data_IF_789529118670
#
_entry.id   IF_789529118670
#
_cell.length_a   1.000
_cell.length_b   1.000
_cell.length_c   1.000
_cell.angle_alpha   90.00
_cell.angle_beta   90.00
_cell.angle_gamma   90.00
#
_symmetry.space_group_name_H-M   'P 1'
#
loop_
_entity.id
_entity.type
_entity.pdbx_description
1 polymer ?
#
# COMPACT_ATOMS: atom_id res chain seq x y z
N UNK A 1 -11.65 -4.59 -6.91
CA UNK A 1 -10.19 -3.79 -7.92
C UNK A 1 -10.34 -5.24 -9.06
N UNK A 2 -10.76 -6.33 -8.91
CA UNK A 2 -10.52 -7.27 -10.06
C UNK A 2 -11.62 -7.19 -10.53
N UNK A 3 -12.78 -7.04 -10.29
CA UNK A 3 -14.02 -6.89 -11.16
C UNK A 3 -14.08 -5.34 -12.04
N UNK A 4 -13.57 -4.82 -11.50
CA UNK A 4 -13.55 -3.36 -12.30
C UNK A 4 -12.51 -3.58 -13.52
N UNK A 5 -11.15 -3.81 -13.16
CA UNK A 5 -10.65 -4.15 -14.58
C UNK A 5 -10.91 -4.94 -15.45
N UNK A 6 -11.56 -6.33 -14.95
CA UNK A 6 -11.99 -6.75 -16.10
C UNK A 6 -13.21 -6.71 -16.55
N UNK A 7 -13.86 -5.46 -16.46
CA UNK A 7 -14.50 -4.18 -17.07
C UNK A 7 -14.12 -3.48 -17.93
N UNK A 8 -12.68 -3.22 -18.14
CA UNK A 8 -12.03 -1.97 -18.79
C UNK A 8 -12.73 -0.85 -18.15
N UNK A 9 -12.85 -0.56 -16.84
CA UNK A 9 -13.02 0.22 -16.68
C UNK A 9 -11.81 0.73 -15.89
N UNK A 10 -10.32 1.50 -15.95
CA UNK A 10 -9.65 1.52 -16.05
C UNK A 10 -9.15 2.89 -15.17
N UNK A 11 -10.29 3.48 -15.48
CA UNK A 11 -10.34 5.02 -14.64
C UNK A 11 -11.04 5.07 -13.25
N UNK A 12 -11.89 4.03 -12.84
CA UNK A 12 -12.77 3.93 -11.82
C UNK A 12 -11.22 3.23 -11.19
N UNK A 13 -11.23 2.00 -11.42
CA UNK A 13 -9.86 1.05 -10.61
C UNK A 13 -9.04 1.99 -10.37
N UNK A 14 -8.19 2.85 -11.31
CA UNK A 14 -7.65 3.97 -10.63
C UNK A 14 -7.67 5.32 -9.12
N UNK A 15 -8.77 5.46 -10.03
CA UNK A 15 -9.91 6.46 -8.77
C UNK A 15 -9.60 5.53 -7.26
N UNK A 16 -10.31 4.61 -7.57
CA UNK A 16 -10.11 3.69 -6.25
C UNK A 16 -9.08 3.42 -5.46
N UNK A 17 -7.74 3.00 -6.49
CA UNK A 17 -6.21 3.22 -5.79
C UNK A 17 -5.89 4.44 -5.32
N UNK A 18 -6.29 5.30 -6.24
CA UNK A 18 -5.79 6.87 -5.83
C UNK A 18 -6.90 7.27 -4.30
N UNK A 19 -7.65 6.70 -3.93
CA UNK A 19 -8.46 6.73 -2.65
C UNK A 19 -7.54 6.41 -1.67
N UNK A 20 -6.99 4.84 -1.56
CA UNK A 20 -6.05 4.68 -0.92
C UNK A 20 -5.04 5.33 -0.19
N UNK A 21 -4.21 6.65 -1.42
CA UNK A 21 -3.47 7.05 -0.88
C UNK A 21 -3.28 8.06 0.73
N UNK A 22 -4.46 8.32 0.76
CA UNK A 22 -4.67 9.31 2.40
C UNK A 22 -4.57 8.53 3.01
N UNK A 23 -5.24 7.44 3.74
CA UNK A 23 -5.30 6.46 4.64
C UNK A 23 -3.93 6.20 4.65
N UNK A 24 -3.14 5.79 3.85
CA UNK A 24 -1.84 5.08 3.78
C UNK A 24 -0.80 6.12 4.12
N UNK A 25 -0.71 7.10 3.42
CA UNK A 25 0.15 8.60 3.99
C UNK A 25 -0.10 8.80 5.65
N UNK A 26 -1.25 8.78 5.93
CA UNK A 26 -1.90 9.36 7.18
C UNK A 26 -1.10 7.83 7.98
N UNK A 27 -1.51 6.99 7.90
CA UNK A 27 -0.58 5.70 8.64
C UNK A 27 0.67 5.80 8.61
N UNK A 28 1.65 6.17 7.77
CA UNK A 28 3.14 7.09 7.47
C UNK A 28 3.47 7.65 8.79
N UNK A 29 2.59 9.01 8.34
CA UNK A 29 3.02 9.80 8.84
C UNK A 29 2.44 9.76 10.97
N UNK A 30 1.70 8.85 11.23
CA UNK A 30 1.26 8.82 12.57
C UNK A 30 1.94 7.25 13.14
N UNK A 31 2.24 6.59 12.56
CA UNK A 31 2.58 5.34 13.04
C UNK A 31 4.44 5.11 12.40
N UNK A 32 5.15 4.97 13.69
CA UNK A 32 6.63 4.98 13.37
C UNK A 32 7.28 3.54 13.53
N UNK A 33 6.88 3.04 12.09
CA UNK A 33 7.14 1.49 11.53
C UNK A 33 8.26 0.82 12.39
N UNK A 34 9.28 1.84 12.74
CA UNK A 34 10.82 1.33 13.45
C UNK A 34 10.42 1.36 14.94
N UNK A 35 9.38 0.65 15.46
CA UNK A 35 9.24 1.19 16.93
C UNK A 35 10.32 0.18 17.99
N UNK A 36 10.64 0.91 19.08
CA UNK A 36 11.41 -0.15 19.84
C UNK A 36 11.12 -1.47 20.29
N UNK A 37 9.86 -1.03 20.57
CA UNK A 37 9.16 -2.65 21.21
C UNK A 37 9.16 -3.67 19.93
N UNK A 38 10.30 -4.80 20.07
CA UNK A 38 9.72 -5.48 18.78
C UNK A 38 8.66 -6.42 18.63
N UNK A 39 7.60 -6.60 19.45
CA UNK A 39 6.02 -6.59 19.01
C UNK A 39 5.14 -5.75 18.42
N UNK A 40 5.58 -4.79 18.65
CA UNK A 40 4.63 -3.71 17.88
C UNK A 40 5.47 -3.43 16.63
N UNK A 41 6.79 -3.20 16.48
CA UNK A 41 7.61 -3.70 15.40
C UNK A 41 7.14 -4.65 14.41
N UNK A 42 6.93 -5.84 14.81
CA UNK A 42 6.53 -6.99 13.66
C UNK A 42 4.54 -6.83 13.41
N UNK A 43 4.42 -6.36 14.02
CA UNK A 43 3.01 -6.69 14.03
C UNK A 43 2.97 -5.12 12.42
N UNK A 44 3.81 -4.12 13.00
CA UNK A 44 3.64 -3.27 11.79
C UNK A 44 4.20 -3.39 10.68
N UNK A 45 5.21 -4.47 10.45
CA UNK A 45 5.84 -5.18 9.38
C UNK A 45 5.00 -5.54 8.79
N UNK A 46 4.69 -6.87 9.68
CA UNK A 46 2.84 -7.71 9.02
C UNK A 46 2.40 -6.44 7.98
N UNK A 47 1.46 -5.39 8.79
CA UNK A 47 0.57 -4.79 8.08
C UNK A 47 1.14 -4.44 7.07
N UNK A 48 2.96 -3.75 6.79
CA UNK A 48 3.33 -2.95 5.34
C UNK A 48 3.40 -4.53 4.72
N UNK A 49 3.65 -5.63 4.93
CA UNK A 49 3.61 -6.73 4.24
C UNK A 49 2.42 -6.98 2.98
N UNK A 50 1.28 -7.22 4.34
CA UNK A 50 0.10 -7.17 3.83
C UNK A 50 -0.70 -6.12 2.22
N UNK A 51 -0.41 -4.70 2.58
CA UNK A 51 -0.51 -3.97 1.93
C UNK A 51 0.37 -4.02 0.74
N UNK A 52 1.68 -4.22 0.79
CA UNK A 52 2.77 -4.89 -0.57
C UNK A 52 1.96 -5.18 -1.11
N UNK A 53 1.36 -6.84 -0.49
CA UNK A 53 1.03 -7.69 -1.82
C UNK A 53 -0.34 -7.75 -2.24
N UNK A 54 -1.34 -6.54 -1.62
CA UNK A 54 -2.66 -5.88 -2.36
C UNK A 54 -1.68 -5.14 -3.30
N UNK A 55 -0.66 -4.51 -3.44
CA UNK A 55 -0.26 -3.74 -4.30
C UNK A 55 0.31 -3.69 -5.54
N UNK A 56 1.03 -5.37 -5.43
CA UNK A 56 1.15 -6.39 -6.10
C UNK A 56 0.41 -7.01 -7.20
N UNK A 57 -0.80 -6.85 -6.91
CA UNK A 57 -1.59 -7.38 -7.68
C UNK A 57 -2.25 -6.28 -8.42
N UNK A 58 -2.41 -4.93 -8.36
CA UNK A 58 -2.27 -3.79 -9.22
C UNK A 58 -1.14 -3.03 -9.51
N UNK A 59 -0.04 -3.42 -9.51
CA UNK A 59 0.86 -3.31 -10.40
C UNK A 59 2.48 -3.43 -9.56
N UNK A 60 3.35 -3.74 -10.27
CA UNK A 60 4.81 -4.32 -9.87
C UNK A 60 5.48 -3.35 -9.59
N UNK A 61 5.72 -2.56 -8.16
CA UNK A 61 6.46 -1.81 -7.34
C UNK A 61 7.79 -2.21 -7.27
N UNK A 62 8.55 -3.19 -7.34
CA UNK A 62 9.86 -3.52 -7.45
C UNK A 62 10.58 -2.59 -8.34
N UNK A 63 10.19 -1.58 -9.43
CA UNK A 63 10.91 -0.93 -10.41
C UNK A 63 10.82 0.81 -9.55
N UNK A 64 10.40 0.81 -8.86
CA UNK A 64 10.45 2.06 -8.07
C UNK A 64 11.67 2.37 -6.92
N UNK A 65 12.81 2.98 -7.72
CA UNK A 65 13.71 3.87 -7.39
C UNK A 65 13.45 4.87 -6.72
N UNK A 66 13.07 5.24 -4.92
CA UNK A 66 13.36 5.82 -4.64
C UNK A 66 14.56 6.94 -4.66
N UNK A 67 14.99 7.48 -5.42
CA UNK A 67 16.14 8.92 -5.10
C UNK A 67 16.30 9.36 -3.85
N UNK A 68 17.21 9.01 -2.91
CA UNK A 68 17.05 9.22 -1.40
C UNK A 68 17.14 10.75 -1.27
#
# INVERSE_FOLDING_TARGET
>A
LTSLLKKGDFLKACRLTLSLRGPINNFFDRVLVMAEDKRIRRNRQALLQQLKNLFEELADFSQIVIEG
#
